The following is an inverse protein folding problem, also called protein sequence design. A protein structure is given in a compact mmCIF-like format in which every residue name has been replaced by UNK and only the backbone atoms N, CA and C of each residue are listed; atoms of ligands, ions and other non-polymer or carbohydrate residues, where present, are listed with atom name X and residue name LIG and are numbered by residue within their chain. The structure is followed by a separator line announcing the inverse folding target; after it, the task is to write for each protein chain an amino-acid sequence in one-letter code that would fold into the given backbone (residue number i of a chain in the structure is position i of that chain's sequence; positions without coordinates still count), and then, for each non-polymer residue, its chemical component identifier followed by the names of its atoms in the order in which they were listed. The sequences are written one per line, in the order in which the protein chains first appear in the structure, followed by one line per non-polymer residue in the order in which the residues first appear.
data_IF_529523786193
#
_entry.id   IF_529523786193
#
_cell.length_a   1.000
_cell.length_b   1.000
_cell.length_c   1.000
_cell.angle_alpha   90.00
_cell.angle_beta   90.00
_cell.angle_gamma   90.00
#
_symmetry.space_group_name_H-M   'P 1'
#
loop_
_entity.id
_entity.type
_entity.pdbx_description
1 polymer ?
#
# COMPACT_ATOMS: atom_id res chain seq x y z
N UNK A 1 -17.74 -9.20 4.15
CA UNK A 1 -18.56 -8.14 3.99
C UNK A 1 -17.36 -6.68 4.34
N UNK A 2 -17.56 -6.01 2.74
CA UNK A 2 -16.70 -4.49 3.17
C UNK A 2 -17.00 -3.72 4.85
N UNK A 3 -16.53 -3.05 5.40
CA UNK A 3 -16.79 -2.14 6.33
C UNK A 3 -17.12 -1.25 5.57
N UNK A 4 -18.58 -0.49 5.87
CA UNK A 4 -19.58 0.31 4.71
C UNK A 4 -18.92 1.49 4.78
N UNK A 5 -17.92 1.79 6.04
CA UNK A 5 -17.11 3.36 6.05
C UNK A 5 -16.08 3.21 5.82
N UNK A 6 -15.34 2.16 5.53
CA UNK A 6 -14.26 2.02 4.49
C UNK A 6 -14.46 2.02 2.89
N UNK A 7 -15.22 1.50 2.33
CA UNK A 7 -15.70 1.98 1.16
C UNK A 7 -16.26 3.26 0.60
N UNK A 8 -17.26 4.06 1.50
CA UNK A 8 -17.36 5.49 1.53
C UNK A 8 -16.67 5.95 1.23
N UNK A 9 -15.59 5.85 2.23
CA UNK A 9 -13.80 6.67 2.23
C UNK A 9 -13.25 6.35 0.57
N UNK A 10 -12.97 5.21 0.08
CA UNK A 10 -12.54 4.70 -1.35
C UNK A 10 -13.37 4.77 -1.94
N UNK A 11 -14.60 5.56 -2.21
CA UNK A 11 -15.31 5.43 -3.14
C UNK A 11 -14.53 6.10 -4.64
N UNK A 12 -14.07 7.04 -4.53
CA UNK A 12 -13.59 7.59 -5.35
C UNK A 12 -12.19 6.91 -6.67
N UNK A 13 -11.84 5.67 -5.78
CA UNK A 13 -10.50 4.86 -5.76
C UNK A 13 -11.46 3.78 -7.07
N UNK A 14 -10.51 2.98 -7.88
CA UNK A 14 -11.26 1.89 -8.51
C UNK A 14 -11.42 1.01 -7.47
N UNK A 15 -12.36 -0.12 -8.56
CA UNK A 15 -12.47 -1.54 -7.30
C UNK A 15 -11.26 -2.10 -6.93
N UNK A 16 -11.67 -2.94 -6.29
CA UNK A 16 -10.38 -3.72 -5.38
C UNK A 16 -9.60 -4.51 -6.68
N UNK A 17 -9.21 -4.39 -6.71
CA UNK A 17 -8.20 -5.41 -8.05
C UNK A 17 -6.87 -6.84 -7.00
N UNK A 18 -6.61 -7.43 -7.05
CA UNK A 18 -5.43 -8.54 -6.98
C UNK A 18 -4.44 -7.35 -7.33
N UNK A 19 -3.39 -7.72 -5.99
CA UNK A 19 -2.21 -6.78 -6.28
C UNK A 19 -0.86 -7.43 -6.86
N UNK A 20 -0.73 -7.79 -8.06
CA UNK A 20 -0.26 -7.99 -9.18
C UNK A 20 0.79 -7.01 -10.21
N UNK A 21 1.63 -7.54 -10.94
CA UNK A 21 2.77 -6.75 -11.84
C UNK A 21 1.17 -6.16 -13.21
N UNK A 22 0.40 -7.24 -13.09
CA UNK A 22 -0.85 -6.84 -14.07
C UNK A 22 -1.55 -5.86 -14.24
N UNK A 23 -2.24 -6.01 -12.47
CA UNK A 23 -2.83 -4.96 -11.83
C UNK A 23 -2.12 -3.44 -12.06
N UNK A 24 -1.02 -3.73 -11.33
CA UNK A 24 0.00 -2.58 -11.38
C UNK A 24 0.14 -1.69 -12.93
N UNK A 25 -0.44 -2.72 -14.10
CA UNK A 25 0.32 -2.30 -15.32
C UNK A 25 -0.77 -1.20 -16.11
N UNK A 26 -2.02 -1.77 -15.04
CA UNK A 26 -3.27 -0.88 -16.28
C UNK A 26 -3.27 0.57 -15.01
N UNK A 27 -2.46 1.10 -13.57
CA UNK A 27 -2.52 2.07 -13.34
C UNK A 27 -2.21 3.07 -13.93
N UNK A 28 -2.71 4.58 -14.12
CA UNK A 28 -2.06 5.20 -15.05
C UNK A 28 -0.78 5.87 -14.20
N UNK A 29 0.21 6.91 -15.12
CA UNK A 29 1.58 7.09 -14.91
C UNK A 29 1.47 8.73 -14.90
N UNK A 30 0.20 8.95 -13.61
CA UNK A 30 -0.25 10.16 -13.06
C UNK A 30 0.17 9.99 -11.53
N UNK A 31 0.41 11.24 -11.12
CA UNK A 31 -0.16 11.52 -9.14
C UNK A 31 -1.24 10.86 -8.92
N UNK A 32 -1.30 10.49 -7.50
CA UNK A 32 -2.19 9.84 -7.07
C UNK A 32 -1.79 9.06 -5.42
N UNK A 33 -2.99 8.56 -5.23
CA UNK A 33 -3.03 7.53 -3.91
C UNK A 33 -3.58 6.35 -4.06
N UNK A 34 -3.11 5.10 -3.35
CA UNK A 34 -2.92 3.73 -3.58
C UNK A 34 -3.02 3.54 -1.77
N UNK A 35 -4.37 2.73 -1.79
CA UNK A 35 -4.67 1.69 -0.99
C UNK A 35 -4.45 -0.13 -1.36
N UNK A 36 -3.69 -0.20 -0.19
CA UNK A 36 -3.40 -1.73 -0.02
C UNK A 36 -4.36 -2.50 0.84
N UNK A 37 -5.29 -3.38 0.91
CA UNK A 37 -5.96 -4.49 1.53
C UNK A 37 -5.78 -5.85 1.86
N UNK A 38 -6.39 -5.95 3.20
CA UNK A 38 -5.47 -7.43 3.28
C UNK A 38 -6.96 -7.59 3.97
N UNK A 39 -8.20 -8.62 3.05
CA UNK A 39 -9.24 -9.09 3.41
C UNK A 39 -10.25 -7.84 3.69
N UNK A 40 -10.32 -7.21 2.86
CA UNK A 40 -11.23 -6.06 3.11
C UNK A 40 -10.45 -4.79 4.09
N UNK A 41 -9.67 -4.96 4.95
CA UNK A 41 -8.89 -4.15 5.99
C UNK A 41 -7.97 -3.27 5.19
N UNK A 42 -7.97 -2.14 5.16
CA UNK A 42 -6.79 -1.02 4.79
C UNK A 42 -5.71 -1.03 5.64
N UNK A 43 -4.39 -1.91 5.33
CA UNK A 43 -2.97 -1.96 5.72
C UNK A 43 -2.40 -0.95 5.66
N UNK A 44 -2.34 -0.56 4.52
CA UNK A 44 -1.54 0.70 3.76
C UNK A 44 -1.99 1.95 2.78
N UNK A 45 -1.89 2.88 3.08
CA UNK A 45 -1.84 4.14 1.92
C UNK A 45 -0.90 5.06 1.77
N UNK A 46 -0.53 4.81 0.46
CA UNK A 46 0.29 5.21 -0.22
C UNK A 46 0.17 6.36 -1.45
N UNK A 47 0.87 7.62 -1.14
CA UNK A 47 0.68 8.66 -2.60
C UNK A 47 1.67 8.49 -3.36
N UNK A 48 2.34 8.89 -4.54
CA UNK A 48 3.08 8.95 -5.44
C UNK A 48 3.30 9.92 -6.67
N UNK A 49 3.67 10.77 -7.41
CA UNK A 49 3.85 11.41 -8.39
C UNK A 49 3.29 10.54 -10.13
N UNK A 50 3.53 9.12 -9.75
CA UNK A 50 3.44 7.98 -10.48
C UNK A 50 3.13 7.05 -10.24
N UNK A 51 1.34 6.38 -10.02
CA UNK A 51 1.04 5.43 -9.74
C UNK A 51 1.40 4.27 -10.08
N UNK A 52 1.66 3.69 -11.53
CA UNK A 52 2.29 3.07 -12.00
C UNK A 52 3.84 2.38 -11.90
N UNK A 53 4.32 3.23 -11.60
CA UNK A 53 5.78 2.84 -11.57
C UNK A 53 6.04 2.59 -10.06
N UNK A 54 5.13 3.27 -9.13
CA UNK A 54 5.12 3.42 -7.12
C UNK A 54 4.64 1.72 -7.38
N UNK A 55 3.90 1.55 -8.10
CA UNK A 55 2.91 0.26 -7.11
C UNK A 55 3.60 -0.84 -7.83
N UNK A 56 4.29 -0.93 -8.83
CA UNK A 56 5.21 -1.85 -9.48
C UNK A 56 6.53 -1.95 -8.50
N UNK A 57 7.30 -0.84 -8.05
CA UNK A 57 8.41 -0.70 -7.10
C UNK A 57 7.97 -1.56 -5.63
N UNK A 58 6.13 -1.43 -5.63
CA UNK A 58 6.76 -2.39 -4.24
C UNK A 58 6.28 -4.00 -4.76
N UNK A 59 6.19 -4.31 -5.59
CA UNK A 59 6.17 -5.52 -5.90
C UNK A 59 7.93 -6.49 -5.97
N UNK A 60 8.64 -5.14 -6.98
CA UNK A 60 9.66 -5.68 -7.22
C UNK A 60 10.62 -5.15 -6.47
N UNK A 61 10.76 -4.34 -5.72
CA UNK A 61 11.50 -3.45 -4.53
C UNK A 61 12.02 -4.92 -3.60
N UNK A 62 12.87 -3.80 -2.82
CA UNK A 62 13.78 -4.90 -1.40
C UNK A 62 13.19 -3.95 -0.08
N UNK A 63 13.64 -3.99 1.58
CA UNK A 63 13.25 -3.84 2.20
C UNK A 63 13.32 -2.20 2.21
N UNK A 64 14.51 -1.48 1.99
CA UNK A 64 15.22 0.00 0.90
C UNK A 64 14.14 0.78 0.53
N UNK A 65 13.19 -0.02 -0.54
CA UNK A 65 12.91 0.45 -1.48
C UNK A 65 11.04 1.33 -1.02
N UNK A 66 10.55 0.76 0.00
CA UNK A 66 9.54 0.94 0.17
C UNK A 66 9.39 1.02 2.10
N UNK A 67 8.56 1.66 3.01
CA UNK A 67 8.02 1.50 3.66
C UNK A 67 7.31 0.24 3.96
N UNK A 68 6.60 0.03 3.13
CA UNK A 68 5.41 -0.66 3.26
C UNK A 68 6.23 -2.12 3.01
N UNK A 69 7.19 -2.31 2.09
CA UNK A 69 7.68 -3.20 1.82
C UNK A 69 8.94 -3.78 3.30
N UNK A 70 9.75 -2.23 3.79
CA UNK A 70 10.33 -3.17 4.87
C UNK A 70 8.97 -3.12 6.16
N UNK A 71 8.24 -2.82 6.82
CA UNK A 71 6.83 -3.35 7.67
C UNK A 71 6.11 -4.61 7.21
N UNK A 72 6.25 -4.95 5.89
CA UNK A 72 5.39 -6.50 5.78
C UNK A 72 6.92 -7.31 5.91
N UNK A 73 8.15 -7.05 5.75
CA UNK A 73 9.21 -8.12 6.21
C UNK A 73 8.97 -8.05 7.40
N UNK A 74 9.16 -7.09 8.33
CA UNK A 74 9.15 -6.92 9.74
C UNK A 74 7.92 -7.98 10.49
N UNK A 75 6.80 -7.93 9.73
CA UNK A 75 5.42 -8.90 10.13
C UNK A 75 5.85 -10.41 9.70
N UNK A 76 6.76 -10.39 8.92
CA UNK A 76 6.80 -11.92 8.07
C UNK A 76 8.36 -12.33 9.10
N UNK A 77 8.90 -11.35 9.62
CA UNK A 77 10.21 -12.03 10.10
C UNK A 77 10.06 -13.01 10.98
N UNK A 78 10.61 -14.32 11.79
CA UNK A 78 10.59 -14.87 12.51
C UNK A 78 12.21 -14.79 13.61
N UNK A 79 11.70 -15.27 14.48
CA UNK A 79 13.15 -15.22 15.06
C UNK A 79 13.98 -15.86 14.78
N UNK A 80 14.14 -16.84 13.95
CA UNK A 80 15.24 -17.87 13.65
C UNK A 80 15.46 -16.88 12.06
N UNK A 81 14.43 -16.50 11.10
CA UNK A 81 14.96 -16.29 9.56
C UNK A 81 14.16 -14.84 9.71
N UNK A 82 14.58 -13.92 8.79
CA UNK A 82 14.11 -12.67 8.07
C UNK A 82 13.65 -13.53 6.80
N UNK A 83 12.27 -12.55 6.67
CA UNK A 83 11.23 -12.69 5.59
C UNK A 83 12.11 -12.30 4.25
N UNK A 84 12.24 -13.64 3.28
CA UNK A 84 12.78 -13.12 1.50
C UNK A 84 12.17 -12.23 1.14
N UNK A 85 12.86 -11.99 -0.30
CA UNK A 85 11.48 -11.15 -0.95
C UNK A 85 10.51 -11.89 -1.74
N UNK A 86 10.99 -13.06 -1.74
CA UNK A 86 9.67 -13.88 -2.01
C UNK A 86 8.19 -13.90 -1.32
N UNK A 87 8.44 -14.28 0.44
CA UNK A 87 7.72 -13.90 1.02
C UNK A 87 6.92 -13.26 1.16
N UNK A 88 7.95 -11.62 1.04
CA UNK A 88 6.99 -10.42 1.14
C UNK A 88 6.02 -10.19 -0.14
N UNK A 89 6.52 -10.54 -1.12
CA UNK A 89 6.06 -10.86 -2.56
C UNK A 89 4.82 -11.70 -2.89
N UNK A 90 4.79 -12.57 -2.21
CA UNK A 90 3.66 -13.38 -1.98
C UNK A 90 2.76 -12.92 -0.87
N UNK A 91 3.05 -12.42 0.28
CA UNK A 91 2.14 -11.82 1.09
C UNK A 91 1.29 -10.45 0.31
N UNK A 92 2.09 -9.76 -0.68
CA UNK A 92 1.85 -8.97 -0.94
C UNK A 92 0.41 -9.19 -2.64
N UNK A 93 0.94 -10.38 -2.71
CA UNK A 93 0.22 -11.06 -3.70
C UNK A 93 -1.41 -11.35 -3.82
N UNK A 94 -1.28 -11.58 -1.89
CA UNK A 94 -2.70 -12.07 -1.44
C UNK A 94 -3.73 -10.76 -0.90
N UNK A 95 -2.91 -9.42 -1.31
CA UNK A 95 -3.56 -8.24 -0.68
C UNK A 95 -4.01 -7.79 -2.14
N UNK A 96 -5.48 -7.19 -1.85
CA UNK A 96 -6.04 -6.44 -2.99
C UNK A 96 -5.49 -4.76 -2.74
N UNK A 97 -5.19 -4.40 -4.19
CA UNK A 97 -5.02 -2.45 -4.46
C UNK A 97 -5.89 -1.87 -5.36
N UNK A 98 -6.51 -1.01 -4.26
CA UNK A 98 -7.43 0.35 -4.73
C UNK A 98 -6.65 1.65 -5.08
N UNK A 99 -6.59 2.51 -6.36
CA UNK A 99 -5.93 3.66 -6.55
C UNK A 99 -6.83 4.79 -6.76
N UNK A 100 -6.43 6.38 -6.51
CA UNK A 100 -7.00 7.37 -7.26
C UNK A 100 -6.15 8.15 -8.28
N UNK A 101 -6.67 8.65 -9.14
CA UNK A 101 -5.79 9.86 -9.32
C UNK A 101 -6.22 11.03 -8.68
N UNK A 102 -5.60 11.95 -8.53
CA UNK A 102 -5.79 13.33 -7.64
C UNK A 102 -4.45 14.59 -8.04
N UNK A 103 -5.01 15.67 -8.03
CA UNK A 103 -3.99 17.09 -8.11
C UNK A 103 -3.31 17.54 -6.78
N UNK A 104 -4.19 16.51 -5.27
CA UNK A 104 -3.52 16.81 -4.29
C UNK A 104 -3.29 15.30 -3.42
N UNK A 105 -2.50 14.67 -3.70
CA UNK A 105 -1.59 13.30 -3.32
C UNK A 105 -1.53 13.38 -2.18
N UNK A 106 -1.20 14.26 -1.67
CA UNK A 106 0.18 14.17 -0.45
C UNK A 106 -1.45 14.10 0.65
N UNK A 107 -1.90 15.67 0.82
CA UNK A 107 -3.17 15.68 1.73
C UNK A 107 -4.48 14.46 1.44
N UNK A 108 -5.28 13.92 0.09
CA UNK A 108 -5.55 12.83 0.26
C UNK A 108 -4.94 11.72 0.66
N UNK A 109 -3.74 11.05 0.95
CA UNK A 109 -3.43 10.11 1.80
C UNK A 109 -3.20 10.59 3.46
N UNK A 110 -3.22 11.64 3.64
CA UNK A 110 -3.33 12.18 5.07
C UNK A 110 -4.63 12.01 6.08
N UNK A 111 -5.54 12.55 5.17
CA UNK A 111 -7.37 12.53 5.38
C UNK A 111 -7.00 10.61 5.69
N UNK A 112 -7.07 10.01 4.41
CA UNK A 112 -7.01 8.59 4.81
C UNK A 112 -6.27 8.13 5.67
N UNK A 113 -5.48 7.95 5.78
CA UNK A 113 -4.35 7.80 7.53
C UNK A 113 -5.20 8.28 8.21
N UNK A 114 -5.31 9.42 8.65
CA UNK A 114 -6.02 9.60 9.98
C UNK A 114 -7.72 8.93 9.94
N UNK A 115 -8.16 9.17 8.99
CA UNK A 115 -9.50 8.39 9.36
C UNK A 115 -9.25 6.71 9.40
N UNK A 116 -8.51 5.70 8.69
CA UNK A 116 -8.13 4.75 8.48
C UNK A 116 -7.60 3.72 9.46
N UNK A 117 -6.26 4.88 10.07
CA UNK A 117 -5.50 4.33 10.88
C UNK A 117 -4.90 2.85 10.57
N UNK A 118 -4.19 3.10 8.96
CA UNK A 118 -3.48 1.53 8.76
C UNK A 118 -2.58 1.62 9.13
N UNK A 119 -2.45 -0.20 9.47
CA UNK A 119 -1.64 -0.50 10.20
C UNK A 119 0.01 -0.42 10.10
N UNK A 120 0.61 -0.43 8.58
CA UNK A 120 1.56 0.39 8.15
C UNK A 120 1.59 1.45 7.80
N UNK A 121 1.08 2.53 7.99
CA UNK A 121 1.24 4.14 7.95
C UNK A 121 1.52 4.40 9.19
N UNK A 122 1.41 3.69 10.79
CA UNK A 122 2.25 4.08 11.74
C UNK A 122 3.64 4.11 11.51
N UNK A 123 4.04 5.53 11.57
CA UNK A 123 5.31 6.07 11.45
C UNK A 123 6.34 4.85 12.29
N UNK A 124 6.89 4.54 11.53
CA UNK A 124 8.24 3.82 11.61
C UNK A 124 9.04 5.48 12.41
N UNK A 125 9.21 5.38 14.18
CA UNK A 125 10.22 6.53 14.12
C UNK A 125 11.25 6.64 13.53
N UNK A 126 11.92 8.05 12.53
CA UNK A 126 12.84 8.50 12.38
C UNK A 126 13.30 9.18 13.60
N UNK A 127 14.25 8.41 14.52
CA UNK A 127 14.99 9.44 15.54
C UNK A 127 15.65 10.49 14.44
N UNK A 128 15.03 11.33 14.59
CA UNK A 128 15.74 12.55 13.84
C UNK A 128 16.81 12.31 15.09
N UNK A 129 18.63 12.98 14.44
CA UNK A 129 19.50 13.27 15.37
C UNK A 129 19.26 15.03 15.93
#
# INVERSE_FOLDING_TARGET
MPDPMTDDLLAGFTPAQPYTMEAAATAPSAPGVHAVLDSDTVVYVGWTGNLRNRLRQHLTGNRDSSVLYQQVGQLLDTPSQAATREDIARWLGRCEVRWQETGSPESTKEALVLALKPRFNRQVPKQRP
#
